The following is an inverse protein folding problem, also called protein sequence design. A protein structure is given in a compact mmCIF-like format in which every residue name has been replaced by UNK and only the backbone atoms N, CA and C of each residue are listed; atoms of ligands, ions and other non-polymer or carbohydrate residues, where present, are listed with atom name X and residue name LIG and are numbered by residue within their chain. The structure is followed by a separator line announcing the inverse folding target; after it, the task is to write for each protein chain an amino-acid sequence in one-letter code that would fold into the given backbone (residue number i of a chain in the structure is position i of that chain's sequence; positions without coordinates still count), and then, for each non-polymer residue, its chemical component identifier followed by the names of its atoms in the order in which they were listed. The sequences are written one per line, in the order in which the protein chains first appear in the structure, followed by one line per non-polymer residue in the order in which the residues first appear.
data_IF_281977849129
#
_entry.id   IF_281977849129
#
_cell.length_a   1.000
_cell.length_b   1.000
_cell.length_c   1.000
_cell.angle_alpha   90.00
_cell.angle_beta   90.00
_cell.angle_gamma   90.00
#
_symmetry.space_group_name_H-M   'P 1'
#
loop_
_entity.id
_entity.type
_entity.pdbx_description
1 polymer ?
#
# COMPACT_ATOMS: atom_id res chain seq x y z
N UNK A 1 14.98 14.52 17.67
CA UNK A 1 14.46 16.08 18.26
C UNK A 1 15.83 16.81 19.01
N UNK A 2 16.09 17.90 18.70
CA UNK A 2 17.32 19.10 19.39
C UNK A 2 17.49 18.80 20.76
N UNK A 3 18.46 19.45 20.97
CA UNK A 3 18.87 19.26 22.66
C UNK A 3 17.88 20.50 23.52
N UNK A 4 17.18 21.43 22.62
CA UNK A 4 16.20 22.61 23.34
C UNK A 4 15.21 22.00 23.15
N UNK A 5 14.67 21.16 22.09
CA UNK A 5 13.37 20.67 22.14
C UNK A 5 12.86 19.73 23.30
N UNK A 6 14.01 18.99 23.64
CA UNK A 6 14.30 17.84 24.72
C UNK A 6 13.71 18.69 25.89
N UNK A 7 14.19 19.70 26.37
CA UNK A 7 13.79 20.15 27.29
C UNK A 7 12.90 20.78 27.75
N UNK A 8 12.16 20.77 26.67
CA UNK A 8 10.23 21.70 26.48
C UNK A 8 9.04 20.53 26.53
N UNK A 9 9.39 19.00 26.35
CA UNK A 9 9.02 18.36 26.48
C UNK A 9 8.50 17.22 28.05
N UNK A 10 7.35 16.58 28.32
CA UNK A 10 7.16 16.11 29.87
C UNK A 10 7.82 15.12 30.15
N UNK A 11 8.16 14.02 28.83
CA UNK A 11 8.24 12.95 28.44
C UNK A 11 10.05 12.82 27.48
N UNK A 12 10.51 11.36 27.49
CA UNK A 12 11.34 10.76 27.31
C UNK A 12 10.86 10.79 25.81
N UNK A 13 10.91 11.13 24.46
CA UNK A 13 10.90 10.60 23.18
C UNK A 13 11.74 9.31 22.84
N UNK A 14 12.52 9.14 23.55
CA UNK A 14 13.48 7.59 23.46
C UNK A 14 12.75 6.72 24.33
N UNK A 15 12.41 6.80 25.34
CA UNK A 15 11.61 6.14 26.25
C UNK A 15 10.32 5.58 25.37
N UNK A 16 9.10 6.70 24.95
CA UNK A 16 8.11 6.38 24.35
C UNK A 16 8.32 6.07 22.69
N UNK A 17 9.47 6.32 22.58
CA UNK A 17 9.82 5.35 21.27
C UNK A 17 10.12 3.59 21.51
N UNK A 18 10.70 3.46 22.36
CA UNK A 18 11.01 1.95 22.96
C UNK A 18 10.00 1.32 23.21
N UNK A 19 8.50 1.98 24.15
CA UNK A 19 7.50 1.05 24.72
C UNK A 19 7.01 1.29 23.44
N UNK A 20 6.59 2.39 22.44
CA UNK A 20 6.07 1.96 21.20
C UNK A 20 6.18 0.70 20.16
N UNK A 21 7.94 0.06 20.09
CA UNK A 21 8.43 -0.54 19.60
C UNK A 21 8.21 -1.75 20.07
N UNK A 22 8.34 -1.89 21.64
CA UNK A 22 7.76 -3.59 22.33
C UNK A 22 6.26 -3.44 22.11
N UNK A 23 4.95 -2.47 21.83
CA UNK A 23 3.91 -2.46 21.67
C UNK A 23 3.65 -3.47 20.55
N UNK A 24 3.98 -2.54 19.34
CA UNK A 24 4.05 -2.82 18.06
C UNK A 24 4.22 -4.34 17.86
N UNK A 25 5.92 -4.78 18.60
CA UNK A 25 6.11 -6.36 17.82
C UNK A 25 5.09 -7.19 18.78
N UNK A 26 5.14 -6.91 19.36
CA UNK A 26 3.77 -7.63 20.17
C UNK A 26 2.60 -8.32 19.73
N UNK A 27 1.79 -6.75 18.98
CA UNK A 27 0.64 -6.77 17.98
C UNK A 27 1.07 -7.60 16.85
N UNK A 28 2.39 -7.81 16.30
CA UNK A 28 2.85 -7.52 15.16
C UNK A 28 3.33 -9.66 15.20
N UNK A 29 3.44 -10.20 15.97
CA UNK A 29 3.84 -11.39 16.35
C UNK A 29 2.32 -11.88 16.44
N UNK A 30 1.39 -11.40 17.27
CA UNK A 30 -0.12 -11.60 17.86
C UNK A 30 -0.75 -12.05 16.34
N UNK A 31 -0.70 -10.66 15.41
CA UNK A 31 -1.64 -11.10 13.75
C UNK A 31 -0.87 -12.19 13.74
N UNK A 32 0.53 -11.96 13.67
CA UNK A 32 1.30 -13.62 12.65
C UNK A 32 0.61 -14.91 13.19
N UNK A 33 0.54 -15.19 14.20
CA UNK A 33 -0.08 -16.33 15.36
C UNK A 33 -1.36 -16.69 15.39
N UNK A 34 -2.17 -15.75 15.04
CA UNK A 34 -3.77 -15.51 14.33
C UNK A 34 -3.66 -15.67 12.96
N UNK A 35 -3.18 -15.56 11.78
CA UNK A 35 -3.19 -15.57 10.78
C UNK A 35 -2.80 -16.96 10.34
N UNK A 36 -1.61 -17.62 11.02
CA UNK A 36 -1.10 -18.75 10.71
C UNK A 36 -1.63 -19.75 11.25
N UNK A 37 -2.45 -20.02 12.78
CA UNK A 37 -2.58 -20.90 13.52
C UNK A 37 -4.54 -20.98 13.60
N UNK A 38 -4.91 -19.69 12.91
CA UNK A 38 -6.42 -19.69 13.15
C UNK A 38 -7.06 -19.41 11.59
N UNK A 39 -6.88 -18.48 10.88
CA UNK A 39 -7.18 -17.89 9.69
C UNK A 39 -6.64 -18.79 8.27
N UNK A 40 -5.54 -19.35 8.52
CA UNK A 40 -5.17 -19.96 7.62
C UNK A 40 -5.48 -21.52 7.48
N UNK A 41 -5.59 -22.47 8.82
CA UNK A 41 -6.36 -23.55 8.51
C UNK A 41 -7.36 -23.12 8.64
N UNK A 42 -8.32 -22.30 9.13
CA UNK A 42 -10.18 -22.48 8.20
C UNK A 42 -10.16 -21.50 7.20
N UNK A 43 -9.38 -21.05 6.26
CA UNK A 43 -9.47 -20.82 5.03
C UNK A 43 -9.32 -22.25 4.44
N UNK A 44 -8.75 -23.00 4.71
CA UNK A 44 -8.27 -24.62 4.25
C UNK A 44 -9.37 -25.81 4.29
N UNK A 45 -10.26 -25.60 5.61
CA UNK A 45 -11.58 -26.19 5.67
C UNK A 45 -12.80 -25.48 4.46
N UNK A 46 -12.51 -24.47 4.22
CA UNK A 46 -13.43 -23.68 3.53
C UNK A 46 -12.61 -24.19 1.65
N UNK A 47 -11.63 -24.85 1.39
CA UNK A 47 -11.13 -25.59 0.47
C UNK A 47 -10.24 -24.31 0.10
N UNK A 48 -10.35 -23.56 0.64
CA UNK A 48 -9.19 -22.21 0.43
C UNK A 48 -7.87 -22.71 0.54
N UNK A 49 -6.65 -22.52 -0.53
CA UNK A 49 -5.31 -23.05 0.20
C UNK A 49 -4.23 -21.49 -0.69
N UNK A 50 -3.96 -21.34 0.67
CA UNK A 50 -2.69 -20.73 0.05
C UNK A 50 -1.48 -21.55 0.39
N UNK A 51 -1.01 -21.49 -0.80
CA UNK A 51 0.43 -22.60 -1.50
C UNK A 51 1.34 -21.68 -0.63
N UNK A 52 2.80 -22.20 -0.45
CA UNK A 52 4.00 -22.07 -0.84
C UNK A 52 4.39 -22.69 -1.65
N UNK A 53 5.39 -21.84 -2.23
CA UNK A 53 6.13 -22.70 -3.80
C UNK A 53 6.80 -24.07 -3.55
N UNK A 54 6.63 -24.55 -2.45
CA UNK A 54 7.21 -25.72 -2.01
C UNK A 54 6.08 -26.87 -1.70
N UNK A 55 4.78 -26.38 -2.18
CA UNK A 55 3.17 -26.75 -1.67
C UNK A 55 3.07 -27.02 -3.09
N UNK A 56 3.66 -26.65 -4.22
CA UNK A 56 2.81 -27.05 -5.37
C UNK A 56 2.87 -28.18 -6.45
N UNK A 57 1.84 -28.70 -6.79
CA UNK A 57 1.93 -29.81 -7.41
C UNK A 57 2.68 -29.42 -9.32
N UNK A 58 3.01 -30.41 -9.75
CA UNK A 58 3.04 -29.75 -11.15
C UNK A 58 2.76 -28.82 -12.38
N UNK A 59 1.28 -29.35 -12.22
CA UNK A 59 0.58 -28.56 -13.19
C UNK A 59 0.97 -27.07 -12.73
N UNK A 60 0.98 -26.70 -10.88
CA UNK A 60 0.67 -25.37 -10.64
C UNK A 60 1.86 -24.70 -10.52
N UNK A 61 3.20 -25.43 -10.91
CA UNK A 61 4.45 -24.96 -10.76
C UNK A 61 4.84 -24.53 -12.43
N UNK A 62 4.32 -25.64 -13.48
CA UNK A 62 4.11 -25.30 -14.74
C UNK A 62 3.44 -23.36 -14.46
N UNK A 63 2.02 -23.35 -14.15
CA UNK A 63 1.42 -22.52 -14.18
C UNK A 63 2.38 -21.12 -13.67
N UNK A 64 2.95 -21.31 -12.46
CA UNK A 64 3.78 -20.17 -11.64
C UNK A 64 4.74 -19.68 -12.87
N UNK A 65 5.80 -20.94 -13.38
CA UNK A 65 6.61 -20.41 -14.23
C UNK A 65 6.32 -19.57 -15.40
N UNK A 66 4.74 -19.89 -16.41
CA UNK A 66 4.64 -19.20 -17.35
C UNK A 66 3.81 -18.07 -16.51
N UNK A 67 3.22 -18.11 -15.52
CA UNK A 67 2.68 -16.61 -14.86
C UNK A 67 4.28 -15.81 -14.86
N UNK A 68 5.13 -16.35 -13.90
CA UNK A 68 6.44 -15.11 -14.24
C UNK A 68 6.80 -14.75 -15.55
N UNK A 69 6.71 -15.48 -16.37
CA UNK A 69 7.69 -15.37 -17.73
C UNK A 69 6.95 -14.27 -18.62
N UNK A 70 5.32 -14.77 -18.29
CA UNK A 70 4.70 -13.50 -19.28
C UNK A 70 3.89 -12.35 -18.20
N UNK A 71 3.74 -12.54 -17.16
CA UNK A 71 3.10 -11.16 -16.10
C UNK A 71 3.96 -10.68 -15.38
N UNK A 72 5.48 -11.13 -14.80
CA UNK A 72 5.99 -10.52 -13.50
C UNK A 72 7.54 -9.92 -14.36
N UNK A 73 8.11 -11.11 -15.33
CA UNK A 73 9.33 -10.81 -15.69
C UNK A 73 9.82 -9.26 -16.31
N UNK A 74 8.70 -8.74 -16.62
CA UNK A 74 8.39 -7.85 -17.52
C UNK A 74 8.61 -6.29 -16.13
N UNK A 75 8.24 -6.30 -14.86
CA UNK A 75 8.25 -5.39 -13.92
C UNK A 75 9.76 -5.74 -13.13
N UNK A 76 9.77 -7.24 -13.04
CA UNK A 76 11.00 -7.63 -11.85
C UNK A 76 12.34 -7.18 -12.70
N UNK A 77 13.34 -6.48 -11.86
CA UNK A 77 14.48 -5.98 -11.94
C UNK A 77 15.35 -6.07 -10.62
N UNK A 78 16.22 -7.46 -10.85
CA UNK A 78 17.50 -7.86 -10.06
C UNK A 78 18.65 -6.39 -9.92
N UNK A 79 19.00 -6.55 -8.73
CA UNK A 79 20.25 -5.48 -8.66
C UNK A 79 20.71 -6.35 -7.68
N UNK A 80 22.52 -6.49 -8.40
CA UNK A 80 23.35 -7.29 -7.28
C UNK A 80 23.69 -6.18 -6.51
N UNK A 81 24.00 -6.49 -5.43
CA UNK A 81 24.78 -5.36 -4.58
C UNK A 81 25.86 -5.48 -4.41
N UNK A 82 26.76 -4.48 -4.89
CA UNK A 82 28.66 -4.44 -4.81
C UNK A 82 28.76 -3.14 -3.24
N UNK A 83 29.34 -4.03 -2.65
CA UNK A 83 30.16 -3.48 -1.67
C UNK A 83 30.44 -2.13 -1.97
N UNK A 84 30.47 -0.60 -1.80
CA UNK A 84 30.93 0.45 -1.40
C UNK A 84 30.27 1.09 -3.18
N UNK A 85 29.69 0.48 -3.94
CA UNK A 85 29.70 0.62 -5.60
C UNK A 85 28.23 0.88 -5.94
N UNK A 86 27.41 0.46 -5.69
CA UNK A 86 25.80 0.48 -5.50
C UNK A 86 25.02 0.14 -4.48
N UNK A 87 24.35 1.37 -4.27
CA UNK A 87 22.95 1.67 -3.12
C UNK A 87 22.33 1.68 -4.06
N UNK A 88 21.44 0.93 -3.93
CA UNK A 88 19.91 0.51 -4.83
C UNK A 88 18.93 1.24 -4.15
N UNK A 89 18.30 2.44 -4.80
CA UNK A 89 17.10 3.07 -4.00
C UNK A 89 16.03 1.85 -3.19
N UNK A 90 15.86 2.07 -2.49
CA UNK A 90 14.68 1.26 -2.22
C UNK A 90 13.12 2.03 -2.14
N UNK A 91 12.36 1.89 -2.89
CA UNK A 91 11.35 2.70 -3.01
C UNK A 91 10.43 2.60 -1.23
N UNK A 92 9.43 3.99 -1.27
CA UNK A 92 8.93 3.58 -0.03
C UNK A 92 8.18 3.00 0.12
N UNK A 93 7.70 1.99 0.97
CA UNK A 93 6.60 1.04 1.66
C UNK A 93 6.59 -0.60 0.38
N UNK A 94 7.47 -0.64 -0.63
CA UNK A 94 7.63 -1.57 -1.49
C UNK A 94 8.35 -2.44 -0.96
N UNK A 95 7.42 -3.55 -1.48
CA UNK A 95 8.25 -5.24 -0.71
C UNK A 95 9.51 -5.48 -2.02
N UNK A 96 10.32 -5.82 -1.21
CA UNK A 96 11.52 -6.65 -1.85
C UNK A 96 11.80 -8.10 -1.62
N UNK A 97 12.57 -8.81 -2.19
CA UNK A 97 13.22 -9.95 -1.78
C UNK A 97 14.96 -9.96 -1.73
N UNK A 98 15.83 -9.38 -0.59
CA UNK A 98 16.80 -10.04 -0.44
C UNK A 98 17.32 -10.98 -0.40
N UNK A 99 17.99 -11.48 -1.38
CA UNK A 99 18.90 -12.39 -2.35
C UNK A 99 20.12 -12.92 -1.97
N UNK A 100 20.38 -14.45 -0.93
CA UNK A 100 21.85 -14.51 -1.12
C UNK A 100 21.90 -15.67 -2.00
N UNK A 101 23.58 -15.19 -3.01
CA UNK A 101 24.11 -15.60 -3.46
C UNK A 101 25.30 -16.26 -3.59
N UNK A 102 25.53 -17.34 -4.19
CA UNK A 102 27.31 -17.96 -4.69
C UNK A 102 27.82 -17.95 -6.12
N UNK A 103 28.13 -17.31 -6.13
CA UNK A 103 28.92 -17.60 -7.87
C UNK A 103 29.27 -18.86 -8.16
N UNK A 104 28.74 -19.54 -9.06
CA UNK A 104 29.20 -20.93 -10.04
C UNK A 104 31.04 -21.10 -10.16
N UNK A 105 31.50 -19.84 -10.57
CA UNK A 105 32.90 -19.77 -11.20
C UNK A 105 34.00 -19.39 -9.92
N UNK A 106 33.23 -18.83 -8.39
CA UNK A 106 34.39 -18.50 -7.57
C UNK A 106 34.19 -19.29 -6.36
N UNK A 107 35.20 -19.40 -5.52
CA UNK A 107 35.15 -20.22 -4.30
C UNK A 107 33.88 -19.94 -3.52
N UNK A 108 33.89 -21.28 -2.60
CA UNK A 108 32.73 -22.09 -1.90
C UNK A 108 32.81 -20.44 -1.00
N UNK A 109 33.15 -19.99 -0.34
CA UNK A 109 33.06 -18.94 0.95
C UNK A 109 33.19 -17.34 0.32
N UNK A 110 32.81 -16.86 -0.72
CA UNK A 110 32.48 -15.93 -1.69
C UNK A 110 30.77 -15.93 -1.83
N UNK A 111 30.14 -15.26 -0.86
CA UNK A 111 28.82 -14.66 -0.60
C UNK A 111 28.55 -13.45 -1.67
N UNK A 112 27.08 -13.29 -2.37
CA UNK A 112 27.16 -11.93 -3.14
C UNK A 112 25.45 -12.06 -2.53
N UNK A 113 25.04 -10.45 -2.58
CA UNK A 113 23.91 -10.31 -2.42
C UNK A 113 22.81 -9.37 -3.39
N UNK A 114 22.08 -9.65 -3.25
CA UNK A 114 20.94 -9.19 -4.87
C UNK A 114 19.57 -8.23 -3.83
N UNK A 115 19.16 -7.93 -4.36
CA UNK A 115 17.82 -7.15 -4.31
C UNK A 115 16.52 -7.22 -5.48
N UNK A 116 15.69 -7.96 -5.30
CA UNK A 116 14.51 -8.03 -6.55
C UNK A 116 13.09 -7.12 -5.75
N UNK A 117 12.42 -6.79 -6.64
CA UNK A 117 11.87 -6.04 -6.17
C UNK A 117 10.46 -6.93 -6.46
N UNK A 118 9.01 -7.05 -5.87
CA UNK A 118 8.45 -7.60 -5.84
C UNK A 118 7.13 -6.40 -6.26
N UNK A 119 6.77 -6.59 -7.66
CA UNK A 119 5.77 -5.39 -8.37
C UNK A 119 4.18 -5.55 -7.62
N UNK A 120 4.05 -6.09 -6.77
CA UNK A 120 2.56 -5.64 -5.93
C UNK A 120 1.93 -4.55 -6.24
N UNK A 121 2.28 -3.30 -6.43
CA UNK A 121 1.57 -1.93 -6.90
C UNK A 121 1.34 -2.16 -8.36
N UNK A 122 1.78 -3.01 -9.41
CA UNK A 122 1.63 -3.08 -10.42
C UNK A 122 0.29 -4.23 -10.68
N UNK A 123 0.46 -5.73 -10.00
CA UNK A 123 0.10 -6.95 -10.34
C UNK A 123 -0.54 -7.73 -9.00
N UNK A 124 -1.62 -8.12 -9.03
CA UNK A 124 -2.25 -8.79 -7.72
C UNK A 124 -1.13 -9.43 -6.38
N UNK A 125 -1.01 -9.31 -5.87
CA UNK A 125 -0.39 -10.06 -4.45
C UNK A 125 -1.01 -11.42 -4.53
N UNK A 126 -2.07 -12.00 -4.30
CA UNK A 126 -2.87 -13.48 -4.46
C UNK A 126 -3.06 -13.83 -5.70
N UNK A 127 -2.29 -14.43 -6.42
CA UNK A 127 -2.63 -15.27 -7.59
C UNK A 127 -3.43 -16.68 -7.12
N UNK A 128 -4.57 -16.83 -8.19
CA UNK A 128 -5.04 -17.85 -8.13
C UNK A 128 -4.75 -18.79 -8.96
N UNK A 129 -4.35 -20.45 -8.84
CA UNK A 129 -3.52 -21.36 -9.28
C UNK A 129 -4.63 -21.99 -9.78
N UNK A 130 -4.49 -23.23 -10.91
CA UNK A 130 -5.21 -24.25 -11.01
C UNK A 130 -5.52 -25.04 -10.08
N UNK A 131 -6.82 -26.04 -9.64
CA UNK A 131 -6.83 -25.96 -8.39
C UNK A 131 -6.42 -27.48 -8.51
N UNK A 132 -6.17 -27.90 -7.39
CA UNK A 132 -5.41 -29.49 -6.90
C UNK A 132 -6.48 -30.45 -7.35
N UNK A 133 -7.46 -30.20 -6.58
CA UNK A 133 -9.01 -31.19 -6.43
C UNK A 133 -10.14 -30.12 -6.91
N UNK A 134 -10.98 -30.40 -7.67
CA UNK A 134 -12.64 -30.39 -7.62
C UNK A 134 -13.11 -29.53 -6.29
N UNK A 135 -13.63 -28.08 -6.91
CA UNK A 135 -13.59 -27.40 -5.69
C UNK A 135 -12.94 -26.46 -5.10
N UNK A 136 -11.79 -26.87 -5.18
CA UNK A 136 -10.57 -26.19 -4.38
C UNK A 136 -10.76 -24.66 -4.95
N UNK A 137 -9.83 -23.73 -4.14
CA UNK A 137 -9.70 -22.41 -4.38
C UNK A 137 -7.95 -22.56 -3.99
N UNK A 138 -6.97 -22.49 -4.91
CA UNK A 138 -5.38 -22.63 -4.35
C UNK A 138 -4.92 -21.05 -4.66
N UNK A 139 -4.31 -20.63 -4.18
CA UNK A 139 -4.01 -19.44 -4.18
C UNK A 139 -2.47 -19.77 -4.06
N UNK A 140 -1.34 -18.81 -4.75
CA UNK A 140 0.09 -18.45 -4.29
C UNK A 140 0.59 -17.40 -4.42
N UNK A 141 1.34 -16.74 -3.21
CA UNK A 141 1.70 -15.17 -2.97
C UNK A 141 2.51 -14.67 -4.09
N UNK A 142 2.50 -13.52 -4.51
CA UNK A 142 3.55 -13.14 -5.67
C UNK A 142 5.08 -13.56 -5.90
N UNK A 143 5.31 -13.19 -4.14
CA UNK A 143 6.56 -13.58 -3.59
C UNK A 143 6.87 -14.54 -3.84
N UNK A 144 6.10 -15.91 -3.86
CA UNK A 144 6.34 -17.10 -4.24
C UNK A 144 6.70 -17.24 -5.14
N UNK A 145 5.90 -17.22 -6.12
CA UNK A 145 5.82 -16.88 -7.66
C UNK A 145 7.32 -16.48 -8.17
N UNK A 146 7.69 -14.81 -7.79
CA UNK A 146 9.28 -14.71 -7.86
C UNK A 146 10.47 -15.64 -7.27
N UNK A 147 10.11 -16.16 -6.55
CA UNK A 147 10.95 -17.34 -5.71
C UNK A 147 11.54 -18.74 -5.93
N UNK A 148 10.05 -19.25 -6.66
CA UNK A 148 10.50 -20.28 -7.49
C UNK A 148 10.90 -20.38 -9.12
N UNK A 149 10.90 -18.95 -9.41
CA UNK A 149 11.72 -18.42 -10.72
C UNK A 149 12.74 -17.96 -10.41
N UNK A 150 13.37 -17.38 -9.51
CA UNK A 150 14.11 -16.90 -9.09
C UNK A 150 15.72 -16.64 -9.87
N UNK A 151 15.96 -18.05 -9.98
CA UNK A 151 17.47 -18.41 -10.70
C UNK A 151 17.41 -18.20 -12.46
N UNK A 152 16.22 -17.32 -12.93
CA UNK A 152 16.05 -17.01 -14.01
C UNK A 152 16.67 -15.70 -13.58
N UNK A 153 16.59 -14.74 -12.77
CA UNK A 153 17.13 -13.49 -13.01
C UNK A 153 18.53 -13.72 -12.34
N UNK A 154 19.32 -14.03 -12.27
CA UNK A 154 20.60 -14.56 -11.68
C UNK A 154 21.60 -15.77 -12.14
N UNK A 155 21.22 -16.12 -13.82
CA UNK A 155 22.27 -16.46 -14.35
C UNK A 155 23.85 -16.66 -14.13
N UNK A 156 24.52 -17.49 -13.66
CA UNK A 156 25.59 -17.85 -13.17
C UNK A 156 25.83 -17.60 -11.77
N UNK A 157 24.88 -17.59 -10.81
CA UNK A 157 25.25 -17.61 -9.71
C UNK A 157 23.95 -18.96 -8.84
N UNK A 158 24.52 -19.32 -7.73
CA UNK A 158 23.54 -20.72 -6.89
C UNK A 158 22.52 -19.81 -5.99
N UNK A 159 21.56 -19.83 -6.02
CA UNK A 159 20.26 -19.29 -4.83
C UNK A 159 20.16 -19.96 -3.87
N UNK A 160 20.84 -19.10 -2.63
CA UNK A 160 21.15 -20.07 -1.26
C UNK A 160 19.76 -19.86 -0.81
N UNK A 161 19.08 -18.39 -0.62
CA UNK A 161 18.00 -18.39 0.28
C UNK A 161 17.31 -16.70 -0.56
N UNK A 162 16.22 -16.95 0.72
CA UNK A 162 15.16 -15.70 -0.53
C UNK A 162 14.84 -14.84 1.04
N UNK A 163 15.06 -13.55 1.49
CA UNK A 163 14.00 -13.38 2.67
C UNK A 163 13.53 -11.87 2.30
N UNK A 164 12.19 -11.83 2.98
CA UNK A 164 11.60 -10.63 2.45
C UNK A 164 11.72 -9.51 3.15
N UNK A 165 11.55 -8.16 2.52
CA UNK A 165 12.12 -6.76 3.36
C UNK A 165 11.26 -5.97 3.05
N UNK A 166 11.01 -5.03 3.87
CA UNK A 166 10.32 -3.30 3.68
C UNK A 166 11.02 -2.27 4.29
N UNK A 167 11.15 -1.30 3.24
CA UNK A 167 11.74 -0.16 3.76
C UNK A 167 10.67 0.96 3.96
N UNK A 168 10.43 1.60 5.22
CA UNK A 168 9.80 2.54 5.11
C UNK A 168 10.01 3.89 5.34
N UNK A 169 10.25 5.09 4.78
CA UNK A 169 10.71 6.30 4.83
C UNK A 169 9.57 7.22 5.60
N UNK A 170 10.52 8.47 6.02
CA UNK A 170 9.40 9.49 6.79
C UNK A 170 8.76 10.07 5.29
N UNK A 171 7.56 10.15 6.05
CA UNK A 171 6.62 10.68 4.85
C UNK A 171 6.19 11.76 5.05
N UNK A 172 6.36 12.30 6.15
CA UNK A 172 6.16 14.04 6.75
C UNK A 172 6.36 15.07 5.86
N UNK A 173 5.37 16.07 5.41
CA UNK A 173 5.86 16.88 4.28
C UNK A 173 6.64 18.29 5.44
N UNK A 174 8.10 18.59 5.56
CA UNK A 174 8.34 19.29 6.31
C UNK A 174 8.47 20.03 4.59
N UNK A 175 7.78 21.23 5.39
CA UNK A 175 7.75 22.92 4.39
C UNK A 175 8.43 23.86 4.96
N UNK A 176 9.59 24.00 5.13
CA UNK A 176 10.06 25.56 5.22
C UNK A 176 9.55 26.97 4.57
N UNK A 177 9.07 27.61 5.83
CA UNK A 177 8.70 28.96 5.47
C UNK A 177 7.34 28.71 4.48
N UNK A 178 6.39 28.29 4.90
CA UNK A 178 4.78 27.66 3.98
C UNK A 178 4.24 29.55 3.51
N UNK A 179 5.02 30.67 3.78
CA UNK A 179 3.91 32.05 3.89
C UNK A 179 5.14 32.75 3.25
N UNK A 180 6.15 32.05 2.12
CA UNK A 180 7.18 32.49 1.06
C UNK A 180 6.84 31.94 0.31
N UNK A 181 6.80 32.50 -1.28
CA UNK A 181 6.66 31.85 -2.42
C UNK A 181 5.31 31.12 -2.86
N UNK A 182 5.54 30.68 -4.05
CA UNK A 182 4.52 29.22 -4.23
C UNK A 182 4.59 28.19 -3.33
N UNK A 183 3.36 27.87 -2.52
CA UNK A 183 3.34 26.90 -1.79
C UNK A 183 3.04 25.95 -2.44
N UNK A 184 2.46 25.75 -3.50
CA UNK A 184 2.23 24.60 -4.62
C UNK A 184 3.94 24.19 -5.18
N UNK A 185 4.44 24.78 -5.40
CA UNK A 185 5.82 24.72 -5.59
C UNK A 185 6.90 23.83 -4.63
N UNK A 186 6.41 24.67 -3.58
CA UNK A 186 6.97 23.81 -2.11
C UNK A 186 6.52 22.20 -2.17
N UNK A 187 4.93 22.66 -2.18
CA UNK A 187 4.37 20.79 -2.04
C UNK A 187 4.83 19.60 -2.88
N UNK A 188 5.26 20.26 -4.14
CA UNK A 188 5.37 19.20 -5.24
C UNK A 188 7.35 18.55 -4.92
N UNK A 189 7.82 19.88 -4.84
CA UNK A 189 9.15 19.25 -4.50
C UNK A 189 9.18 18.30 -3.23
N UNK A 190 8.20 18.30 -1.99
CA UNK A 190 8.39 17.88 -0.68
C UNK A 190 8.25 16.61 -1.66
N UNK A 191 7.06 16.33 -1.71
CA UNK A 191 6.09 15.45 -2.66
C UNK A 191 7.52 14.50 -3.14
N UNK A 192 8.39 14.54 -3.92
CA UNK A 192 9.24 14.16 -4.34
C UNK A 192 10.36 13.28 -3.78
N UNK A 193 10.72 14.62 -2.59
CA UNK A 193 11.76 14.05 -1.04
C UNK A 193 11.37 13.11 -0.27
N UNK A 194 9.69 13.04 -0.03
CA UNK A 194 9.17 12.14 0.29
C UNK A 194 9.69 10.42 0.08
N UNK A 195 10.07 10.72 -1.09
CA UNK A 195 10.27 8.85 -1.67
C UNK A 195 11.82 8.80 -1.33
N UNK A 196 12.46 9.77 -1.46
CA UNK A 196 13.99 9.47 -0.85
C UNK A 196 14.46 10.13 0.68
N UNK A 197 13.24 10.66 1.48
CA UNK A 197 13.54 10.84 3.25
C UNK A 197 14.11 9.50 3.42
N UNK A 198 14.51 10.08 4.91
CA UNK A 198 15.67 9.00 5.76
C UNK A 198 14.90 7.56 6.27
N UNK A 199 15.26 6.75 6.47
CA UNK A 199 14.68 5.41 6.70
C UNK A 199 14.01 5.67 8.14
N UNK A 200 12.54 5.52 8.20
CA UNK A 200 11.82 5.43 9.62
C UNK A 200 11.53 3.90 9.81
N UNK A 201 11.71 2.77 9.16
CA UNK A 201 11.51 1.34 9.77
C UNK A 201 11.73 0.52 8.62
N UNK A 202 12.39 -0.47 8.83
CA UNK A 202 13.38 -1.28 7.51
C UNK A 202 12.97 -2.58 8.28
N UNK A 203 11.60 -3.49 7.87
CA UNK A 203 10.99 -5.02 8.47
C UNK A 203 11.92 -5.67 7.24
N UNK A 204 11.98 -6.90 7.79
CA UNK A 204 13.04 -7.75 7.60
C UNK A 204 12.32 -9.07 7.79
N UNK A 205 12.68 -10.33 7.07
CA UNK A 205 12.11 -11.91 7.15
C UNK A 205 13.54 -12.09 8.89
N UNK A 206 12.47 -12.51 9.87
CA UNK A 206 12.84 -13.08 11.33
C UNK A 206 14.20 -14.30 10.64
N UNK A 207 13.87 -14.97 9.52
CA UNK A 207 15.12 -16.09 9.58
C UNK A 207 16.11 -15.76 8.60
N UNK A 208 15.97 -14.42 8.27
CA UNK A 208 17.09 -13.72 7.94
C UNK A 208 18.75 -14.35 8.48
N UNK A 209 19.79 -14.52 7.97
CA UNK A 209 21.03 -14.43 8.86
C UNK A 209 21.55 -13.31 9.18
N UNK A 210 22.27 -13.50 10.26
CA UNK A 210 23.16 -12.48 11.02
C UNK A 210 23.76 -11.08 9.90
N UNK A 211 24.67 -12.21 9.19
CA UNK A 211 25.34 -11.74 8.04
C UNK A 211 24.71 -11.30 7.16
N UNK A 212 24.11 -11.26 6.30
CA UNK A 212 23.04 -10.74 5.59
C UNK A 212 22.69 -9.52 5.93
N UNK A 213 21.73 -9.54 7.26
CA UNK A 213 21.16 -8.32 8.11
C UNK A 213 22.45 -7.17 8.52
N UNK A 214 23.24 -7.79 8.70
CA UNK A 214 24.33 -6.60 8.93
C UNK A 214 24.91 -6.27 7.46
N UNK A 215 24.78 -6.50 6.45
CA UNK A 215 25.31 -6.41 5.33
C UNK A 215 24.21 -5.37 4.56
N UNK A 216 22.80 -5.88 4.69
CA UNK A 216 21.89 -5.03 4.68
C UNK A 216 21.34 -3.35 5.04
N UNK A 217 22.10 -3.70 6.55
CA UNK A 217 22.18 -2.72 7.63
C UNK A 217 23.31 -1.30 7.12
N UNK A 218 24.15 -2.00 6.96
CA UNK A 218 25.60 -0.93 6.85
C UNK A 218 25.27 -0.28 5.14
N UNK A 219 24.74 -1.30 4.00
CA UNK A 219 24.46 -0.83 2.97
C UNK A 219 23.60 0.41 2.90
N UNK A 220 22.30 0.52 3.86
CA UNK A 220 21.07 1.26 3.76
C UNK A 220 21.21 2.00 4.76
N UNK A 221 22.38 2.23 5.77
CA UNK A 221 23.00 3.17 6.91
C UNK A 221 21.70 3.33 7.36
N UNK A 222 21.15 1.75 8.00
CA UNK A 222 19.93 1.37 8.82
C UNK A 222 20.23 1.77 10.29
N UNK A 223 19.82 2.23 11.27
CA UNK A 223 19.75 2.64 12.83
C UNK A 223 19.00 1.20 13.19
N UNK A 224 19.68 0.89 14.57
CA UNK A 224 19.41 -0.62 14.92
C UNK A 224 17.74 -0.78 15.24
N UNK A 225 17.56 0.73 15.77
CA UNK A 225 16.48 0.63 16.47
C UNK A 225 14.94 0.71 15.07
N UNK A 226 15.42 1.15 13.99
CA UNK A 226 14.44 1.06 12.85
C UNK A 226 14.78 -0.29 12.54
N UNK A 227 15.20 -1.36 12.30
CA UNK A 227 14.71 -2.52 11.99
C UNK A 227 14.45 -3.32 12.64
N UNK A 228 13.58 -3.74 12.32
CA UNK A 228 12.08 -4.93 12.64
C UNK A 228 12.14 -6.26 12.56
N UNK A 229 11.96 -7.17 12.95
CA UNK A 229 12.12 -8.17 12.42
C UNK A 229 10.34 -9.02 12.38
N UNK A 230 9.93 -9.42 11.61
CA UNK A 230 8.62 -9.85 11.10
C UNK A 230 8.80 -11.25 10.23
N UNK A 231 7.39 -11.60 10.11
CA UNK A 231 7.40 -13.41 9.54
C UNK A 231 7.78 -12.85 7.65
N UNK A 232 7.63 -14.35 7.13
CA UNK A 232 7.99 -14.37 5.79
C UNK A 232 7.27 -13.20 5.18
N UNK A 233 5.85 -12.82 5.08
CA UNK A 233 5.10 -11.91 4.43
C UNK A 233 4.85 -10.86 4.91
N UNK A 234 5.13 -9.99 4.41
CA UNK A 234 4.90 -8.75 4.85
C UNK A 234 3.83 -8.43 3.91
N UNK A 235 3.31 -6.86 4.47
CA UNK A 235 2.40 -6.14 3.93
C UNK A 235 1.06 -6.43 4.28
N UNK A 236 0.43 -6.39 5.15
CA UNK A 236 -0.83 -6.78 5.65
C UNK A 236 -2.11 -6.64 4.88
N UNK A 237 -1.83 -4.83 4.21
CA UNK A 237 -2.86 -4.02 3.12
C UNK A 237 -3.34 -4.70 2.11
N UNK A 238 -1.97 -6.02 1.99
CA UNK A 238 -2.66 -6.85 0.63
C UNK A 238 -3.85 -7.41 0.89
N UNK A 239 -3.81 -7.72 2.45
CA UNK A 239 -5.74 -8.22 2.31
C UNK A 239 -5.94 -8.05 1.89
N UNK A 240 -6.77 -6.62 1.70
CA UNK A 240 -7.42 -5.79 1.01
C UNK A 240 -8.18 -6.17 -0.43
N UNK A 241 -7.48 -6.81 -1.19
CA UNK A 241 -7.22 -7.52 -2.30
C UNK A 241 -7.16 -8.88 -2.39
N UNK A 242 -7.61 -9.59 -0.95
CA UNK A 242 -7.52 -11.28 -1.25
C UNK A 242 -9.04 -11.72 -2.31
N UNK A 243 -9.00 -12.78 -3.34
CA UNK A 243 -9.54 -12.95 -3.87
C UNK A 243 -11.18 -13.29 -3.83
N UNK A 244 -11.61 -12.96 -4.33
CA UNK A 244 -13.39 -13.01 -4.21
C UNK A 244 -13.92 -14.67 -4.86
N UNK A 245 -14.01 -15.71 -4.50
CA UNK A 245 -14.17 -16.68 -4.91
C UNK A 245 -15.71 -16.79 -4.59
N UNK A 246 -16.88 -16.30 -5.05
CA UNK A 246 -18.47 -15.86 -4.47
C UNK A 246 -18.72 -16.77 -3.53
N UNK A 247 -18.13 -16.92 -2.36
CA UNK A 247 -18.28 -17.67 -1.55
C UNK A 247 -19.16 -16.98 -0.22
N UNK A 248 -20.14 -16.26 -0.64
CA UNK A 248 -20.98 -15.67 0.11
C UNK A 248 -20.95 -15.99 1.89
N UNK A 249 -21.32 -17.12 2.30
CA UNK A 249 -21.27 -17.61 3.59
C UNK A 249 -19.76 -16.99 4.26
N UNK A 250 -18.82 -16.86 3.45
CA UNK A 250 -17.45 -16.45 4.32
C UNK A 250 -17.29 -14.51 4.03
N UNK A 251 -18.65 -13.84 3.84
CA UNK A 251 -18.64 -12.84 3.95
C UNK A 251 -19.51 -12.25 5.10
N UNK A 252 -19.19 -11.02 5.53
CA UNK A 252 -20.52 -10.07 6.10
C UNK A 252 -21.25 -9.40 4.79
N UNK A 253 -22.78 -9.59 5.55
CA UNK A 253 -23.88 -8.82 4.68
C UNK A 253 -23.28 -7.70 4.02
N UNK A 254 -23.61 -7.24 2.89
CA UNK A 254 -23.19 -5.79 2.76
C UNK A 254 -24.61 -4.86 3.57
N UNK A 255 -24.35 -3.71 3.77
CA UNK A 255 -25.22 -2.94 4.29
C UNK A 255 -25.06 -1.91 3.82
N UNK A 256 -25.93 -1.61 2.43
CA UNK A 256 -25.77 -0.97 1.07
C UNK A 256 -26.48 0.81 2.30
N UNK A 257 -25.58 1.90 2.03
CA UNK A 257 -26.33 3.14 2.85
C UNK A 257 -27.93 3.32 2.49
N UNK A 258 -28.38 3.53 3.25
CA UNK A 258 -29.30 3.83 3.45
C UNK A 258 -29.62 5.69 2.53
N UNK A 259 -30.90 5.12 1.51
CA UNK A 259 -31.21 6.81 1.11
C UNK A 259 -31.60 7.63 1.85
N UNK A 260 -31.72 8.81 1.78
CA UNK A 260 -31.74 9.70 2.06
C UNK A 260 -34.00 10.04 1.89
N UNK A 261 -34.49 9.80 3.24
CA UNK A 261 -36.08 9.94 2.48
C UNK A 261 -36.33 10.51 1.70
N UNK A 262 -36.21 12.32 1.77
CA UNK A 262 -36.62 13.73 0.96
C UNK A 262 -35.95 13.61 -0.29
N UNK A 263 -34.58 13.49 -0.41
CA UNK A 263 -33.99 13.67 -1.36
C UNK A 263 -33.49 12.61 -2.54
N UNK A 264 -33.58 11.55 -2.22
CA UNK A 264 -32.96 10.25 -3.09
C UNK A 264 -33.67 10.27 -4.44
N UNK A 265 -35.06 10.54 -4.54
CA UNK A 265 -35.85 10.50 -5.72
C UNK A 265 -36.75 11.69 -5.80
N UNK A 266 -35.99 13.16 -5.25
CA UNK A 266 -36.56 14.13 -5.64
C UNK A 266 -35.79 14.71 -6.99
N UNK A 267 -36.48 15.12 -8.10
CA UNK A 267 -36.25 15.32 -9.17
C UNK A 267 -35.85 17.09 -9.06
N UNK A 268 -36.60 17.95 -7.74
CA UNK A 268 -36.10 19.04 -7.98
C UNK A 268 -35.74 19.36 -6.48
N UNK A 269 -34.17 19.17 -5.85
CA UNK A 269 -33.74 18.69 -4.59
C UNK A 269 -33.68 20.13 -3.98
N UNK A 270 -33.69 21.25 -4.82
CA UNK A 270 -33.77 22.95 -4.37
C UNK A 270 -35.27 22.93 -3.98
N UNK A 271 -36.27 22.72 -4.67
CA UNK A 271 -37.71 22.45 -3.92
C UNK A 271 -37.21 21.94 -2.45
N UNK A 272 -37.16 20.81 -2.47
CA UNK A 272 -36.96 20.19 -1.03
C UNK A 272 -35.91 20.92 -0.09
N UNK A 273 -35.63 21.29 -0.75
CA UNK A 273 -34.17 22.18 0.16
C UNK A 273 -34.58 23.35 1.11
N UNK A 274 -35.59 24.09 0.20
CA UNK A 274 -36.31 25.32 0.34
C UNK A 274 -37.58 25.00 1.40
N UNK A 275 -37.91 23.94 1.42
CA UNK A 275 -39.22 24.01 2.54
C UNK A 275 -38.44 23.54 3.66
N UNK A 276 -37.08 22.78 3.88
CA UNK A 276 -36.59 22.46 5.17
C UNK A 276 -35.25 21.87 5.09
N UNK A 277 -34.80 22.03 6.13
CA UNK A 277 -33.44 21.79 6.42
C UNK A 277 -33.23 20.69 6.00
N UNK A 278 -32.26 19.85 5.49
CA UNK A 278 -31.86 18.90 5.23
C UNK A 278 -30.41 18.43 5.90
N UNK A 279 -30.46 16.99 6.68
CA UNK A 279 -29.79 16.67 7.17
C UNK A 279 -29.25 15.29 6.80
N UNK A 280 -27.91 15.06 6.03
CA UNK A 280 -27.37 13.41 5.80
C UNK A 280 -26.35 13.37 6.43
N UNK A 281 -26.52 11.36 7.12
CA UNK A 281 -25.41 11.08 7.98
C UNK A 281 -24.68 10.26 7.52
N UNK A 282 -23.78 10.73 6.76
CA UNK A 282 -22.21 9.60 5.82
C UNK A 282 -21.49 8.91 7.05
N UNK A 283 -21.29 8.03 6.49
CA UNK A 283 -21.39 6.92 5.41
C UNK A 283 -22.54 5.83 5.48
N UNK A 284 -23.56 6.05 6.56
CA UNK A 284 -24.86 5.56 7.04
C UNK A 284 -25.71 5.93 5.70
N UNK A 285 -26.02 7.29 5.17
CA UNK A 285 -26.69 7.98 4.38
C UNK A 285 -26.11 7.80 2.58
N UNK A 286 -26.64 7.45 1.87
CA UNK A 286 -25.82 7.37 0.00
C UNK A 286 -25.38 9.24 0.56
N UNK A 287 -24.24 9.18 -0.15
CA UNK A 287 -23.53 10.60 -0.42
C UNK A 287 -24.19 10.85 -1.84
N UNK A 288 -24.18 10.02 -2.68
CA UNK A 288 -25.67 10.17 -3.92
C UNK A 288 -26.58 11.37 -3.88
N UNK A 289 -26.81 11.77 -2.94
CA UNK A 289 -27.95 12.77 -1.95
C UNK A 289 -27.09 13.81 -2.56
N UNK A 290 -25.75 14.16 -2.37
CA UNK A 290 -24.55 15.63 -2.08
C UNK A 290 -24.13 15.40 -4.03
N UNK A 291 -23.98 14.85 -4.55
CA UNK A 291 -23.52 14.71 -5.82
C UNK A 291 -24.31 15.46 -6.79
N UNK A 292 -25.79 14.34 -6.34
CA UNK A 292 -26.74 15.04 -7.39
C UNK A 292 -26.96 16.78 -7.61
N UNK A 293 -27.26 16.56 -5.70
CA UNK A 293 -27.29 18.42 -6.09
C UNK A 293 -26.12 19.00 -6.76
N UNK A 294 -25.24 18.79 -6.70
CA UNK A 294 -24.06 19.00 -7.71
C UNK A 294 -24.36 19.08 -9.27
N UNK A 295 -24.79 17.72 -9.20
CA UNK A 295 -25.02 17.63 -10.82
C UNK A 295 -26.08 18.89 -11.21
N UNK A 296 -27.68 18.60 -10.43
CA UNK A 296 -28.56 19.73 -10.68
C UNK A 296 -27.94 20.76 -10.88
N UNK A 297 -27.04 21.23 -9.59
CA UNK A 297 -27.08 22.92 -9.34
C UNK A 297 -25.87 22.82 -11.28
N UNK A 298 -25.20 22.17 -11.40
CA UNK A 298 -24.71 22.31 -12.92
C UNK A 298 -25.56 22.29 -14.02
N UNK A 299 -26.46 21.69 -13.98
CA UNK A 299 -27.16 22.39 -14.95
C UNK A 299 -28.82 23.44 -15.13
N UNK A 300 -29.37 23.41 -13.69
CA UNK A 300 -30.21 24.64 -13.78
C UNK A 300 -29.82 26.10 -13.87
N UNK A 301 -30.64 26.67 -15.04
CA UNK A 301 -30.47 28.29 -15.06
C UNK A 301 -30.74 28.81 -14.24
N UNK A 302 -31.14 28.53 -13.28
CA UNK A 302 -31.11 29.56 -11.92
C UNK A 302 -29.95 29.44 -11.33
N UNK A 303 -29.38 28.58 -11.60
CA UNK A 303 -28.08 28.23 -10.42
C UNK A 303 -27.29 29.49 -11.43
N UNK A 304 -26.55 30.94 -10.78
CA UNK A 304 -25.79 31.34 -11.18
C UNK A 304 -23.79 31.22 -10.86
N UNK A 305 -23.95 30.83 -9.45
CA UNK A 305 -23.11 30.79 -8.91
C UNK A 305 -22.51 29.37 -7.97
N UNK A 306 -21.55 28.86 -8.30
CA UNK A 306 -21.14 27.68 -7.28
C UNK A 306 -19.79 27.87 -6.26
N UNK A 307 -20.00 27.91 -4.99
CA UNK A 307 -19.19 27.80 -4.33
C UNK A 307 -18.49 26.67 -3.67
N UNK A 308 -18.15 26.23 -3.03
CA UNK A 308 -17.53 24.77 -2.79
C UNK A 308 -16.16 24.94 -2.08
N UNK A 309 -15.92 24.23 -1.17
CA UNK A 309 -14.65 23.82 -0.05
C UNK A 309 -14.65 22.43 -0.44
N UNK A 310 -13.57 22.02 -0.76
CA UNK A 310 -13.38 20.53 -0.73
C UNK A 310 -11.68 20.50 0.31
N UNK A 311 -11.71 19.59 1.50
CA UNK A 311 -10.82 18.86 1.80
C UNK A 311 -9.59 18.34 1.44
N UNK A 312 -10.46 16.96 0.80
CA UNK A 312 -9.45 15.95 0.14
C UNK A 312 -10.80 15.35 -1.27
N UNK A 313 -9.88 15.38 -2.79
CA UNK A 313 -10.66 15.56 -3.91
C UNK A 313 -10.43 13.82 -3.83
N UNK A 314 -11.92 12.73 -4.39
CA UNK A 314 -11.60 11.66 -5.14
C UNK A 314 -11.15 11.45 -5.94
N UNK A 315 -10.43 10.29 -6.35
CA UNK A 315 -10.04 10.23 -8.06
C UNK A 315 -11.61 9.97 -8.75
N UNK A 316 -11.65 10.41 -9.71
CA UNK A 316 -12.76 10.67 -10.73
C UNK A 316 -13.82 11.34 -9.70
N UNK A 317 -14.03 12.14 -9.15
CA UNK A 317 -14.48 12.75 -8.74
C UNK A 317 -15.78 13.50 -9.60
N UNK A 318 -16.95 12.77 -9.24
CA UNK A 318 -18.15 13.46 -9.66
C UNK A 318 -18.93 14.63 -9.81
N UNK A 319 -18.14 15.44 -8.17
CA UNK A 319 -18.47 16.68 -7.85
C UNK A 319 -17.46 17.34 -8.71
N UNK A 320 -16.37 16.73 -8.78
CA UNK A 320 -15.63 18.31 -9.75
C UNK A 320 -16.04 17.96 -11.39
N UNK A 321 -16.40 16.69 -11.69
CA UNK A 321 -17.11 16.48 -13.37
C UNK A 321 -18.34 17.44 -13.47
N UNK A 322 -19.03 17.86 -12.02
CA UNK A 322 -20.20 18.48 -12.10
C UNK A 322 -19.95 19.89 -12.15
N UNK A 323 -18.50 20.70 -11.60
CA UNK A 323 -18.37 21.57 -11.29
C UNK A 323 -17.77 22.27 -12.69
N UNK A 324 -16.77 21.11 -13.55
CA UNK A 324 -16.82 21.74 -14.99
C UNK A 324 -17.70 21.51 -15.84
N UNK A 325 -18.89 20.78 -15.74
CA UNK A 325 -20.16 21.32 -16.16
C UNK A 325 -20.83 22.33 -16.15
N UNK A 326 -20.37 22.63 -15.28
CA UNK A 326 -21.19 24.18 -14.85
C UNK A 326 -20.06 25.10 -15.00
N UNK A 327 -19.45 25.33 -15.69
CA UNK A 327 -18.59 25.98 -16.17
C UNK A 327 -18.75 26.16 -17.55
N UNK A 328 -19.16 24.90 -18.28
CA UNK A 328 -19.27 24.85 -19.49
C UNK A 328 -20.53 25.59 -20.38
N UNK A 329 -21.80 25.77 -18.80
CA UNK A 329 -23.19 26.06 -18.93
C UNK A 329 -23.19 27.77 -18.28
N UNK A 330 -21.84 28.18 -18.63
CA UNK A 330 -21.56 29.87 -18.34
C UNK A 330 -21.56 30.03 -16.69
N UNK A 331 -21.68 29.04 -15.98
CA UNK A 331 -21.80 29.43 -14.30
C UNK A 331 -20.79 29.68 -13.86
N UNK A 332 -20.34 30.83 -12.53
CA UNK A 332 -18.76 30.94 -11.80
C UNK A 332 -19.45 29.95 -11.03
N UNK A 333 -18.05 29.31 -11.03
CA UNK A 333 -17.08 28.58 -10.11
C UNK A 333 -16.08 28.80 -9.29
N UNK A 334 -16.57 29.19 -8.03
CA UNK A 334 -15.09 28.98 -6.74
C UNK A 334 -14.44 27.24 -6.02
N UNK A 335 -13.96 27.04 -6.32
CA UNK A 335 -13.23 26.05 -5.99
C UNK A 335 -12.25 26.31 -4.63
N UNK A 336 -12.45 26.01 -3.50
CA UNK A 336 -11.42 26.42 -2.29
C UNK A 336 -10.74 24.47 -2.08
N UNK A 337 -9.72 24.38 -2.02
CA UNK A 337 -9.07 22.72 -2.45
C UNK A 337 -7.81 23.04 -1.44
N UNK A 338 -7.99 21.69 -0.51
CA UNK A 338 -6.99 21.82 0.59
C UNK A 338 -5.46 21.09 0.39
N UNK A 339 -4.98 22.23 -0.14
CA UNK A 339 -3.58 21.06 -1.34
C UNK A 339 -2.20 20.34 0.15
N UNK A 340 -2.79 20.67 1.68
CA UNK A 340 -1.94 20.17 2.45
C UNK A 340 -2.73 19.04 3.15
N UNK A 341 -3.82 18.85 2.67
CA UNK A 341 -4.56 17.53 3.31
C UNK A 341 -3.64 16.13 3.24
N UNK A 342 -3.03 15.41 3.95
CA UNK A 342 -2.42 15.03 4.84
C UNK A 342 -2.42 13.50 4.03
N UNK A 343 -1.69 12.93 3.43
CA UNK A 343 -1.70 11.89 2.37
C UNK A 343 -2.78 11.58 1.09
N UNK A 344 -3.12 13.11 0.93
CA UNK A 344 -3.70 13.50 -0.64
C UNK A 344 -3.13 14.76 -1.00
N UNK A 345 -2.08 14.98 -1.01
CA UNK A 345 -1.70 16.43 -1.62
C UNK A 345 -1.40 16.21 -3.00
N UNK A 346 -0.90 14.83 -3.58
CA UNK A 346 -1.11 14.78 -4.43
C UNK A 346 -2.02 14.94 -5.70
N UNK A 347 -3.26 14.40 -4.86
CA UNK A 347 -4.77 14.12 -5.69
C UNK A 347 -5.30 15.66 -5.60
N UNK A 348 -4.95 16.38 -4.32
CA UNK A 348 -5.22 17.69 -4.31
C UNK A 348 -4.51 18.31 -5.10
#
# INVERSE_FOLDING_TARGET
VGKKTKAQLDFSPRDVLKEIHSIVNRHQEEISLIFEQQIVPELRRQHINILRRLDLNDEQRRFAENYFKDNLLPFVMPVLLVKQRIRPFLANAHLYLAVHLRPKRKPLSESAYALVKIPSDQLPRFVPLPPSSPGSHDIIMLDDIVRNSITWLFPGYDILDTYSIKLTRDAELYIDDEYSGNLVTKIKNSLQKRQVGPASRFVYDRAMPEHLLAYLQDTFELRKNDMLPEGRYHNNFDFFKFPDFGLSHLKNKLLPPLHHPALHDAEDPFAVIRQKDQLLHVPYQSYDAVVNFFEKAALDPAVTHIKVIQYRVARNSRIIAALMEAVKHGKQVSAFVEIKARFDEAAN
#
